data_IF_896248763987
#
_entry.id   IF_896248763987
#
_cell.length_a   1.000
_cell.length_b   1.000
_cell.length_c   1.000
_cell.angle_alpha   90.00
_cell.angle_beta   90.00
_cell.angle_gamma   90.00
#
_symmetry.space_group_name_H-M   'P 1'
#
loop_
_entity.id
_entity.type
_entity.pdbx_description
1 polymer ?
#
# COMPACT_ATOMS: atom_id res chain seq x y z
N UNK A 1 6.61 -36.91 -19.38
CA UNK A 1 5.92 -37.85 -18.13
C UNK A 1 5.62 -35.85 -17.89
N UNK A 2 4.22 -35.19 -17.49
CA UNK A 2 4.41 -33.88 -17.65
C UNK A 2 3.61 -34.25 -16.08
N UNK A 3 3.77 -34.19 -14.85
CA UNK A 3 2.95 -34.35 -13.56
C UNK A 3 2.00 -33.13 -14.09
N UNK A 4 0.37 -33.88 -13.92
CA UNK A 4 -0.35 -32.96 -13.87
C UNK A 4 -0.59 -32.19 -12.38
N UNK A 5 0.11 -30.97 -12.15
CA UNK A 5 -0.12 -30.52 -10.77
C UNK A 5 -1.08 -30.12 -10.53
N UNK A 6 -2.03 -29.97 -9.82
CA UNK A 6 -3.17 -29.11 -8.84
C UNK A 6 -2.62 -28.30 -8.18
N UNK A 7 -3.40 -27.04 -8.64
CA UNK A 7 -3.31 -25.65 -7.62
C UNK A 7 -4.90 -25.96 -7.11
N UNK A 8 -4.47 -25.42 -5.43
CA UNK A 8 -6.19 -25.64 -4.81
C UNK A 8 -6.12 -24.19 -4.25
N UNK A 9 -7.23 -23.46 -4.88
CA UNK A 9 -7.34 -21.89 -4.47
C UNK A 9 -7.98 -21.88 -3.34
N UNK A 10 -8.94 -23.06 -2.91
CA UNK A 10 -9.67 -23.17 -2.23
C UNK A 10 -8.85 -23.29 -0.50
N UNK A 11 -7.92 -23.57 -0.75
CA UNK A 11 -6.60 -23.56 0.24
C UNK A 11 -6.51 -22.57 0.44
N UNK A 12 -6.82 -21.18 -0.36
CA UNK A 12 -6.17 -20.21 -0.41
C UNK A 12 -7.23 -18.96 0.12
N UNK A 13 -8.46 -18.89 -0.22
CA UNK A 13 -9.69 -19.03 0.17
C UNK A 13 -9.98 -18.90 1.80
N UNK A 14 -10.00 -20.38 2.26
CA UNK A 14 -9.50 -21.08 3.34
C UNK A 14 -8.66 -20.18 4.25
N UNK A 15 -7.37 -19.55 3.81
CA UNK A 15 -6.53 -19.10 4.57
C UNK A 15 -7.22 -17.35 4.55
N UNK A 16 -7.12 -16.82 3.63
CA UNK A 16 -8.15 -15.56 3.63
C UNK A 16 -9.03 -15.41 4.41
N UNK A 17 -10.12 -16.36 4.76
CA UNK A 17 -11.48 -16.17 5.32
C UNK A 17 -11.23 -16.15 7.08
N UNK A 18 -10.20 -17.18 7.42
CA UNK A 18 -9.61 -17.18 8.91
C UNK A 18 -8.93 -16.05 9.21
N UNK A 19 -9.15 -15.25 10.03
CA UNK A 19 -8.84 -13.87 10.52
C UNK A 19 -8.06 -13.91 11.45
N UNK A 20 -7.24 -15.08 12.02
CA UNK A 20 -6.41 -16.01 12.44
C UNK A 20 -5.06 -16.34 12.07
N UNK A 21 -5.45 -16.37 10.53
CA UNK A 21 -4.19 -16.81 9.81
C UNK A 21 -3.34 -15.58 9.54
N UNK A 22 -1.94 -15.98 9.07
CA UNK A 22 -1.47 -14.87 8.60
C UNK A 22 -1.32 -14.46 7.18
N UNK A 23 -2.02 -13.96 6.67
CA UNK A 23 -1.77 -13.06 5.54
C UNK A 23 -0.66 -13.29 4.31
N UNK A 24 0.47 -13.85 4.88
CA UNK A 24 1.92 -13.87 4.64
C UNK A 24 1.54 -15.73 3.80
N UNK A 25 0.80 -16.23 4.51
CA UNK A 25 0.73 -17.55 4.33
C UNK A 25 -0.50 -17.76 3.00
N UNK A 26 -1.30 -16.94 2.58
CA UNK A 26 -2.12 -17.15 1.41
C UNK A 26 -1.41 -16.39 -0.34
N UNK A 27 -0.42 -15.62 0.63
CA UNK A 27 0.82 -14.27 -0.37
C UNK A 27 1.33 -15.48 -0.71
N UNK A 28 2.02 -16.35 0.08
CA UNK A 28 2.81 -17.35 -0.80
C UNK A 28 2.55 -18.65 -1.17
N UNK A 29 1.20 -18.86 -0.90
CA UNK A 29 0.88 -19.49 -2.00
C UNK A 29 -0.07 -19.12 -3.16
N UNK A 30 -0.15 -17.85 -3.38
CA UNK A 30 -0.22 -17.30 -4.63
C UNK A 30 0.74 -16.60 -5.79
N UNK A 31 2.03 -16.35 -4.63
CA UNK A 31 3.09 -16.57 -5.14
C UNK A 31 3.49 -17.59 -5.98
N UNK A 32 3.24 -18.59 -5.32
CA UNK A 32 3.77 -20.37 -5.77
C UNK A 32 2.79 -20.58 -7.35
N UNK A 33 1.40 -20.08 -7.04
CA UNK A 33 0.42 -20.21 -8.33
C UNK A 33 1.10 -19.38 -9.25
N UNK A 34 1.61 -17.91 -8.89
CA UNK A 34 2.06 -16.95 -10.35
C UNK A 34 3.21 -17.19 -10.78
N UNK A 35 4.00 -18.30 -9.99
CA UNK A 35 5.69 -18.68 -10.67
C UNK A 35 5.14 -20.43 -11.31
N UNK A 36 3.97 -20.99 -11.19
CA UNK A 36 3.51 -21.66 -11.84
C UNK A 36 3.36 -21.52 -12.84
N UNK A 37 2.10 -20.40 -13.35
CA UNK A 37 1.23 -20.06 -14.70
C UNK A 37 2.43 -18.65 -15.15
N UNK A 38 3.48 -18.37 -14.67
CA UNK A 38 4.42 -17.55 -15.22
C UNK A 38 3.85 -16.28 -15.37
N UNK A 39 3.28 -15.88 -14.47
CA UNK A 39 2.23 -14.39 -14.44
C UNK A 39 3.12 -13.65 -14.14
N UNK A 40 4.03 -12.45 -14.55
CA UNK A 40 4.91 -11.82 -14.26
C UNK A 40 3.83 -10.69 -13.16
N UNK A 41 2.82 -10.42 -13.46
CA UNK A 41 2.55 -9.16 -12.83
C UNK A 41 1.55 -9.37 -11.15
N UNK A 42 1.45 -10.28 -10.95
CA UNK A 42 0.78 -11.75 -10.13
C UNK A 42 2.31 -11.72 -9.19
N UNK A 43 3.30 -12.34 -9.67
CA UNK A 43 4.61 -12.26 -8.88
C UNK A 43 5.06 -10.93 -8.66
N UNK A 44 5.17 -9.83 -9.25
CA UNK A 44 5.57 -8.35 -8.79
C UNK A 44 4.54 -8.37 -7.70
N UNK A 45 3.07 -8.07 -7.64
CA UNK A 45 2.55 -7.77 -6.83
C UNK A 45 2.74 -8.56 -5.64
N UNK A 46 2.88 -9.80 -5.43
CA UNK A 46 2.62 -10.89 -4.24
C UNK A 46 4.52 -10.66 -3.70
N UNK A 47 5.50 -10.52 -4.36
CA UNK A 47 6.76 -10.26 -3.93
C UNK A 47 6.89 -8.76 -3.27
N UNK A 48 5.88 -7.90 -3.31
CA UNK A 48 6.24 -6.69 -3.02
C UNK A 48 4.89 -6.47 -1.61
N UNK A 49 4.47 -7.20 -1.88
CA UNK A 49 3.54 -7.19 -0.35
C UNK A 49 3.91 -8.31 0.43
N UNK A 50 4.89 -9.14 0.05
CA UNK A 50 5.36 -10.37 1.25
C UNK A 50 6.78 -9.06 1.78
N UNK A 51 7.69 -9.05 0.55
CA UNK A 51 8.76 -8.48 1.00
C UNK A 51 9.00 -6.61 1.22
N UNK A 52 7.49 -6.60 1.48
CA UNK A 52 7.54 -4.68 1.11
C UNK A 52 7.90 -4.20 -0.31
N UNK A 53 8.15 -2.47 -0.15
CA UNK A 53 8.03 -1.97 -1.30
C UNK A 53 9.04 -1.15 -1.31
N UNK A 54 10.26 -1.28 -2.19
CA UNK A 54 11.59 -0.34 -2.06
C UNK A 54 11.52 0.44 -3.61
N UNK A 55 11.76 1.43 -3.52
CA UNK A 55 12.19 2.18 -4.33
C UNK A 55 10.70 1.73 -5.62
N UNK A 56 9.50 2.02 -5.20
CA UNK A 56 8.30 1.63 -6.05
C UNK A 56 7.38 2.33 -5.34
N UNK A 57 6.42 2.76 -6.55
CA UNK A 57 5.09 3.51 -5.95
C UNK A 57 4.67 2.90 -5.27
N UNK A 58 3.95 3.50 -3.89
CA UNK A 58 3.25 2.78 -2.86
C UNK A 58 1.62 2.85 -3.65
N UNK A 59 0.59 1.60 -3.35
CA UNK A 59 -0.63 1.92 -3.77
C UNK A 59 -1.34 3.12 -2.57
N UNK A 60 -2.22 3.37 -3.24
CA UNK A 60 -2.71 4.53 -2.01
C UNK A 60 -3.47 3.83 -0.92
N UNK A 61 -3.51 2.64 -0.70
CA UNK A 61 -4.01 1.93 0.75
C UNK A 61 -2.54 1.67 1.56
N UNK A 62 -1.63 1.90 0.93
CA UNK A 62 -0.51 2.11 1.58
C UNK A 62 0.01 3.90 2.57
N UNK A 63 -0.58 4.96 1.74
CA UNK A 63 -0.48 5.91 2.03
C UNK A 63 -1.27 6.47 2.98
N UNK A 64 -0.96 6.91 4.27
CA UNK A 64 -1.64 7.56 5.37
C UNK A 64 -1.70 9.06 4.89
N UNK A 65 -2.02 9.62 5.05
CA UNK A 65 -2.69 11.42 5.40
C UNK A 65 -1.55 11.87 6.97
N UNK A 66 -0.94 12.26 6.58
CA UNK A 66 0.68 13.01 7.57
C UNK A 66 -0.55 14.43 7.93
N UNK A 67 0.17 14.81 9.03
CA UNK A 67 0.31 15.85 10.05
C UNK A 67 1.86 16.25 10.08
N UNK A 68 2.17 17.76 9.41
CA UNK A 68 3.51 17.85 9.82
C UNK A 68 4.09 18.68 11.28
N UNK A 69 4.96 18.14 11.91
CA UNK A 69 5.27 18.71 13.25
C UNK A 69 6.44 19.32 13.48
N UNK A 70 6.10 20.91 13.79
CA UNK A 70 7.83 21.39 14.35
C UNK A 70 7.84 21.58 15.72
N UNK A 71 8.71 20.87 16.67
CA UNK A 71 9.90 21.65 17.92
C UNK A 71 10.56 22.86 17.14
N UNK A 72 10.16 24.14 17.98
CA UNK A 72 10.94 25.19 17.92
C UNK A 72 11.40 25.70 19.22
N UNK A 73 12.18 26.49 19.29
CA UNK A 73 12.79 27.42 20.37
C UNK A 73 12.52 28.72 20.06
N UNK A 74 12.41 29.08 20.90
CA UNK A 74 12.51 30.99 21.03
C UNK A 74 13.11 31.19 22.31
N UNK A 75 14.80 31.64 22.77
CA UNK A 75 15.23 31.74 23.91
C UNK A 75 15.57 30.74 24.67
N UNK A 76 15.17 30.21 25.45
CA UNK A 76 15.44 28.59 26.71
C UNK A 76 14.01 28.59 26.51
N UNK A 77 13.06 28.90 25.77
CA UNK A 77 11.58 27.47 25.75
C UNK A 77 11.40 27.13 24.44
N UNK A 78 10.99 25.93 24.58
CA UNK A 78 10.54 25.13 23.74
C UNK A 78 8.96 24.76 23.39
N UNK A 79 8.70 24.85 21.96
CA UNK A 79 7.36 25.23 21.39
C UNK A 79 7.25 24.04 20.31
N UNK A 80 5.93 22.87 20.67
CA UNK A 80 5.44 22.07 19.82
C UNK A 80 4.10 22.94 18.80
N UNK A 81 4.18 22.62 17.49
CA UNK A 81 3.14 23.71 17.01
C UNK A 81 3.02 22.33 15.37
N UNK A 82 1.71 22.89 14.93
CA UNK A 82 1.53 22.15 13.56
C UNK A 82 2.10 23.00 12.40
N UNK A 83 2.07 22.59 11.16
CA UNK A 83 2.82 23.58 10.28
C UNK A 83 1.79 23.32 9.35
N UNK A 84 0.80 23.82 8.37
CA UNK A 84 -0.05 23.52 7.28
C UNK A 84 1.20 23.00 6.16
N UNK A 85 1.04 21.39 5.78
CA UNK A 85 1.93 20.81 4.62
C UNK A 85 1.45 21.91 3.78
N UNK A 86 -0.23 22.24 3.22
CA UNK A 86 -0.48 22.84 2.36
C UNK A 86 0.57 24.43 1.75
N UNK A 87 1.13 24.94 3.14
CA UNK A 87 2.24 26.12 3.02
C UNK A 87 3.36 25.77 2.12
N UNK A 88 4.03 24.37 1.97
CA UNK A 88 5.21 23.76 1.09
C UNK A 88 4.83 24.08 0.19
N UNK A 89 6.23 24.77 -0.70
CA UNK A 89 6.23 24.77 -1.81
C UNK A 89 6.60 23.08 -2.66
N UNK A 90 6.14 22.90 -3.84
CA UNK A 90 6.30 22.02 -4.37
C UNK A 90 7.70 21.68 -4.57
N UNK A 91 8.35 20.28 -4.82
CA UNK A 91 7.75 18.85 -4.05
C UNK A 91 7.41 18.73 -2.69
N UNK A 92 7.40 19.65 -1.99
CA UNK A 92 7.28 18.89 -0.70
C UNK A 92 6.43 19.25 0.32
N UNK A 93 5.61 19.63 -0.28
CA UNK A 93 4.01 19.52 0.14
C UNK A 93 3.77 18.31 -0.21
N UNK A 94 3.37 17.62 -1.26
CA UNK A 94 3.42 16.32 -2.02
C UNK A 94 3.69 15.17 -1.29
N UNK A 95 5.17 15.26 -0.86
CA UNK A 95 5.54 14.43 -0.22
C UNK A 95 5.58 13.95 1.17
N UNK A 96 5.08 15.09 2.35
CA UNK A 96 5.03 14.99 3.29
C UNK A 96 3.33 14.94 3.45
N UNK A 97 2.48 14.98 3.17
CA UNK A 97 1.27 15.03 2.74
C UNK A 97 0.94 14.06 2.85
N UNK A 98 1.86 12.72 2.62
CA UNK A 98 1.13 11.17 2.99
C UNK A 98 2.92 10.28 3.40
N UNK A 99 2.65 9.56 4.57
CA UNK A 99 3.27 8.69 5.08
C UNK A 99 3.05 7.51 4.68
N UNK A 100 4.12 7.26 3.86
CA UNK A 100 4.02 5.44 3.32
C UNK A 100 4.42 4.43 4.07
N UNK A 101 3.66 3.61 4.05
CA UNK A 101 4.04 1.89 4.75
C UNK A 101 4.64 1.38 4.06
N UNK A 102 5.94 1.25 4.04
CA UNK A 102 7.15 0.70 2.74
C UNK A 102 6.96 -1.19 3.71
N UNK A 103 6.86 -1.67 5.10
CA UNK A 103 6.81 -2.57 5.08
C UNK A 103 6.39 -3.89 4.44
N UNK A 104 6.92 -5.15 4.83
CA UNK A 104 5.87 -6.39 3.90
C UNK A 104 4.92 -7.14 5.44
N UNK A 105 3.83 -7.38 4.91
CA UNK A 105 2.87 -8.13 5.31
C UNK A 105 2.98 -8.53 6.77
N UNK A 106 4.12 -9.11 6.86
CA UNK A 106 4.48 -10.03 8.33
C UNK A 106 4.88 -8.78 9.15
N UNK A 107 5.61 -8.02 8.65
CA UNK A 107 6.39 -6.56 9.37
C UNK A 107 4.96 -6.01 10.15
N UNK A 108 4.10 -5.88 9.45
CA UNK A 108 2.73 -5.07 9.91
C UNK A 108 1.72 -5.55 10.70
N UNK A 109 1.51 -7.40 10.45
CA UNK A 109 1.02 -8.25 11.69
C UNK A 109 1.97 -8.49 12.81
N UNK A 110 3.21 -8.25 12.85
CA UNK A 110 3.79 -7.98 14.01
C UNK A 110 3.75 -6.87 14.85
N UNK A 111 3.62 -5.76 13.98
CA UNK A 111 3.21 -4.32 14.42
C UNK A 111 2.26 -4.20 15.33
N UNK A 112 0.68 -4.70 14.14
CA UNK A 112 -0.43 -5.13 14.99
C UNK A 112 -0.74 -5.91 16.12
N UNK A 113 0.17 -6.89 16.17
CA UNK A 113 0.39 -7.98 17.08
C UNK A 113 1.43 -7.04 18.76
N UNK A 114 2.49 -6.10 18.22
CA UNK A 114 2.82 -5.09 19.88
C UNK A 114 2.25 -4.22 19.69
N UNK A 115 1.59 -3.60 19.29
CA UNK A 115 0.81 -2.32 19.11
C UNK A 115 0.11 -2.42 20.20
N UNK A 116 -0.72 -3.61 20.79
CA UNK A 116 -1.81 -4.13 21.89
C UNK A 116 -1.16 -4.03 23.31
N UNK A 117 0.37 -3.22 23.23
CA UNK A 117 1.13 -3.65 24.39
C UNK A 117 1.27 -1.94 24.62
N UNK A 118 1.80 -1.08 23.73
CA UNK A 118 2.70 0.02 24.09
C UNK A 118 1.90 0.99 23.71
N UNK A 119 0.38 0.74 22.75
CA UNK A 119 -0.71 2.39 22.73
C UNK A 119 -0.32 3.32 21.99
N UNK A 120 0.78 3.40 21.09
CA UNK A 120 0.69 4.66 20.38
C UNK A 120 0.28 4.98 19.39
N UNK A 121 -0.89 5.98 19.37
CA UNK A 121 -1.47 6.42 18.21
C UNK A 121 -1.57 6.92 16.83
N UNK A 122 0.04 6.87 16.79
CA UNK A 122 0.52 7.62 15.87
C UNK A 122 1.71 6.64 15.41
N UNK A 123 1.83 6.80 13.89
CA UNK A 123 2.95 6.64 13.43
C UNK A 123 3.69 7.81 13.43
N UNK A 124 5.13 8.12 13.41
CA UNK A 124 6.04 9.41 13.63
C UNK A 124 7.36 9.13 12.97
N UNK A 125 7.77 9.76 11.86
CA UNK A 125 8.59 9.86 10.87
C UNK A 125 9.27 11.24 11.06
N UNK A 126 10.67 11.08 11.65
CA UNK A 126 11.24 12.68 11.59
C UNK A 126 11.78 12.82 10.63
N UNK A 127 12.13 14.20 9.93
CA UNK A 127 12.28 14.66 9.09
C UNK A 127 13.81 14.59 9.26
N UNK A 128 14.87 14.23 7.83
CA UNK A 128 16.27 14.80 8.33
C UNK A 128 16.25 16.51 8.40
N UNK A 129 17.44 16.46 9.22
CA UNK A 129 18.02 18.10 9.82
C UNK A 129 18.10 18.84 8.20
N UNK A 130 18.44 18.73 7.03
CA UNK A 130 18.46 19.12 5.87
C UNK A 130 17.05 19.69 5.35
N UNK A 131 16.30 19.10 5.88
CA UNK A 131 15.50 19.20 5.38
C UNK A 131 14.11 20.84 6.64
N UNK A 132 15.19 21.04 7.40
CA UNK A 132 14.50 21.73 8.16
C UNK A 132 14.32 23.43 8.06
N UNK A 133 15.76 23.79 6.95
CA UNK A 133 15.16 24.87 6.37
C UNK A 133 14.20 25.17 5.34
N UNK A 134 13.17 23.78 5.28
CA UNK A 134 11.93 24.18 4.24
C UNK A 134 11.01 24.38 5.29
N UNK A 135 10.96 24.11 6.43
CA UNK A 135 9.91 23.90 7.60
C UNK A 135 9.85 25.81 8.25
N UNK A 136 11.23 25.96 8.20
CA UNK A 136 12.03 27.46 9.02
C UNK A 136 10.98 28.59 8.47
N UNK A 137 10.97 29.05 7.41
CA UNK A 137 10.04 30.15 7.16
C UNK A 137 8.81 30.22 7.15
N UNK A 138 8.27 28.65 6.86
CA UNK A 138 7.22 28.40 7.27
C UNK A 138 6.73 28.91 8.82
N UNK A 139 7.49 27.99 9.88
CA UNK A 139 6.86 28.03 11.09
C UNK A 139 7.16 29.95 11.35
N UNK A 140 8.05 30.84 10.90
CA UNK A 140 8.38 31.98 11.23
C UNK A 140 6.86 32.78 11.26
N UNK A 141 6.03 32.29 9.94
CA UNK A 141 5.36 32.94 9.48
C UNK A 141 4.05 32.93 10.29
N UNK A 142 3.94 31.64 10.72
CA UNK A 142 2.72 31.25 11.47
C UNK A 142 2.67 31.35 12.92
N UNK A 143 3.93 31.18 13.42
CA UNK A 143 4.36 31.50 14.76
C UNK A 143 4.78 33.17 15.31
N UNK A 144 4.13 33.95 15.21
CA UNK A 144 4.51 35.17 15.63
C UNK A 144 5.01 35.61 16.48
N UNK A 145 5.99 36.27 16.76
CA UNK A 145 6.78 36.39 17.90
C UNK A 145 8.07 37.17 18.08
N UNK A 146 8.07 38.09 19.07
CA UNK A 146 8.98 39.42 18.98
C UNK A 146 10.43 38.80 19.37
N UNK A 147 10.74 37.51 19.36
CA UNK A 147 12.05 36.65 19.53
C UNK A 147 12.30 35.46 18.21
N UNK A 148 13.49 35.55 17.49
CA UNK A 148 13.67 35.13 16.25
C UNK A 148 13.68 33.31 17.31
N UNK A 149 12.87 32.79 16.07
CA UNK A 149 12.52 31.32 16.41
C UNK A 149 13.01 30.21 15.41
N UNK A 150 13.51 29.48 16.22
CA UNK A 150 14.47 28.69 15.50
C UNK A 150 13.86 27.14 15.55
N UNK A 151 13.67 26.60 14.15
CA UNK A 151 12.71 25.27 13.92
C UNK A 151 14.24 24.31 14.52
N UNK A 152 14.01 23.42 15.36
CA UNK A 152 15.14 22.24 16.04
C UNK A 152 15.07 20.94 15.61
N UNK A 153 13.52 20.97 15.43
CA UNK A 153 12.72 19.29 15.04
C UNK A 153 12.08 19.57 14.23
N UNK A 154 11.81 18.66 13.10
CA UNK A 154 10.42 18.21 12.47
C UNK A 154 9.90 16.88 12.38
N UNK A 155 9.16 16.13 12.80
CA UNK A 155 8.77 15.03 11.93
C UNK A 155 7.04 14.89 11.38
N UNK A 156 6.60 14.16 10.39
CA UNK A 156 5.54 13.67 10.48
C UNK A 156 4.70 13.07 10.87
N UNK A 157 3.49 13.11 11.24
CA UNK A 157 2.91 11.94 12.34
C UNK A 157 1.59 11.37 11.17
N UNK A 158 1.30 10.40 11.77
CA UNK A 158 -0.17 10.13 10.99
C UNK A 158 -0.80 8.78 12.07
N UNK A 159 -1.94 8.07 11.57
CA UNK A 159 -3.16 7.36 12.16
C UNK A 159 -2.55 5.79 12.21
N UNK A 160 -2.22 5.48 13.79
CA UNK A 160 -1.31 3.78 13.53
C UNK A 160 -2.68 2.86 13.18
N UNK A 161 -3.70 3.25 13.09
CA UNK A 161 -4.71 2.39 12.07
C UNK A 161 -4.33 1.72 11.23
N UNK A 162 -3.56 2.81 10.12
CA UNK A 162 -3.45 2.75 8.85
C UNK A 162 -2.77 1.29 8.90
N UNK A 163 -1.77 0.68 9.53
CA UNK A 163 -1.60 -1.03 10.00
C UNK A 163 -2.59 -1.85 9.78
N UNK A 164 -3.46 -1.69 10.23
CA UNK A 164 -4.55 -2.37 10.65
C UNK A 164 -5.47 -2.51 8.99
N UNK A 165 -5.91 -1.13 8.57
CA UNK A 165 -6.38 -0.86 7.05
C UNK A 165 -5.45 -1.07 6.19
N UNK A 166 -4.27 -1.20 5.85
CA UNK A 166 -3.39 -1.67 4.74
C UNK A 166 -3.64 -3.63 5.09
N UNK A 167 -3.81 -4.47 6.18
CA UNK A 167 -3.58 -5.91 6.30
C UNK A 167 -5.31 -6.18 6.21
N UNK A 168 -6.36 -5.28 6.38
CA UNK A 168 -7.75 -6.05 6.33
C UNK A 168 -7.55 -5.33 4.40
N UNK A 169 -7.54 -4.76 3.78
CA UNK A 169 -7.72 -3.87 2.02
C UNK A 169 -7.16 -5.34 2.01
N UNK A 170 -5.72 -5.50 1.72
CA UNK A 170 -5.29 -6.51 1.17
C UNK A 170 -5.89 -7.72 1.19
N UNK A 171 -6.30 -8.57 2.56
CA UNK A 171 -7.34 -9.64 2.65
C UNK A 171 -8.54 -9.25 1.74
N UNK A 172 -9.11 -8.35 2.04
CA UNK A 172 -10.60 -8.27 1.34
C UNK A 172 -9.98 -8.69 -0.07
N UNK A 173 -9.08 -7.53 -0.71
CA UNK A 173 -8.69 -7.40 -2.18
C UNK A 173 -8.36 -8.84 -2.49
N UNK A 174 -7.27 -9.69 -2.18
CA UNK A 174 -7.22 -10.82 -2.11
C UNK A 174 -8.23 -11.70 -2.33
N UNK A 175 -9.02 -11.59 -1.30
CA UNK A 175 -10.19 -12.85 -1.43
C UNK A 175 -11.00 -12.19 -2.71
N UNK A 176 -11.27 -11.37 -2.47
CA UNK A 176 -12.36 -11.13 -3.72
C UNK A 176 -11.99 -11.33 -5.54
N UNK A 177 -10.39 -10.97 -5.34
CA UNK A 177 -9.49 -11.84 -6.45
C UNK A 177 -9.61 -13.20 -6.70
N UNK A 178 -9.16 -13.82 -5.30
CA UNK A 178 -8.85 -15.15 -5.56
C UNK A 178 -10.48 -16.23 -5.59
N UNK A 179 -11.59 -15.33 -5.52
CA UNK A 179 -12.99 -15.82 -6.15
C UNK A 179 -13.09 -15.37 -7.61
N UNK A 180 -13.00 -14.83 -7.97
CA UNK A 180 -13.01 -14.06 -9.21
C UNK A 180 -12.16 -15.27 -10.01
N UNK A 181 -11.17 -15.60 -9.81
CA UNK A 181 -10.02 -16.79 -10.49
C UNK A 181 -11.12 -18.28 -10.18
N UNK A 182 -11.53 -18.19 -8.65
CA UNK A 182 -11.95 -19.89 -8.71
C UNK A 182 -13.31 -19.71 -9.47
N UNK A 183 -13.66 -18.51 -9.48
CA UNK A 183 -15.45 -18.55 -10.84
C UNK A 183 -15.03 -18.78 -12.26
N UNK A 184 -13.61 -18.53 -12.63
CA UNK A 184 -13.59 -18.67 -13.70
C UNK A 184 -12.81 -19.82 -14.61
N UNK A 185 -12.03 -20.43 -13.28
CA UNK A 185 -10.98 -21.33 -13.63
C UNK A 185 -11.41 -23.00 -12.61
N UNK A 186 -12.05 -22.47 -11.73
CA UNK A 186 -12.10 -23.15 -10.61
C UNK A 186 -11.76 -23.68 -9.21
N UNK A 187 -12.19 -23.83 -8.32
CA UNK A 187 -11.59 -24.10 -6.83
C UNK A 187 -10.31 -24.92 -6.97
N UNK A 188 -10.08 -25.68 -7.72
CA UNK A 188 -8.90 -26.57 -8.25
C UNK A 188 -8.56 -26.65 -9.38
N UNK A 189 -7.62 -26.12 -9.97
CA UNK A 189 -6.94 -25.50 -10.99
C UNK A 189 -5.62 -26.73 -11.41
N UNK A 190 -6.32 -27.27 -12.72
CA UNK A 190 -5.03 -28.39 -12.73
C UNK A 190 -3.96 -27.30 -14.11
N UNK A 191 -2.65 -26.84 -13.75
CA UNK A 191 -1.94 -26.03 -14.24
C UNK A 191 -1.74 -26.26 -15.33
N UNK A 192 -1.51 -27.85 -15.96
CA UNK A 192 -1.61 -28.53 -17.46
C UNK A 192 -2.54 -27.75 -18.44
N UNK A 193 -4.08 -27.90 -17.85
CA UNK A 193 -5.19 -27.22 -18.62
C UNK A 193 -4.68 -25.56 -18.67
N UNK A 194 -4.72 -25.71 -17.69
CA UNK A 194 -4.10 -23.52 -17.82
C UNK A 194 -3.18 -23.42 -18.52
N UNK A 195 -2.01 -23.90 -18.90
CA UNK A 195 -1.14 -23.58 -19.69
C UNK A 195 -1.25 -23.78 -21.11
N UNK A 196 -2.51 -24.12 -21.27
CA UNK A 196 -2.79 -24.23 -22.65
C UNK A 196 -3.41 -23.28 -23.60
N UNK A 197 -4.24 -22.10 -22.72
CA UNK A 197 -4.62 -21.03 -23.16
C UNK A 197 -3.59 -19.79 -22.45
N UNK A 198 -2.19 -20.24 -22.06
CA UNK A 198 -1.45 -19.62 -21.05
C UNK A 198 -2.00 -17.56 -21.28
N UNK A 199 -1.25 -17.51 -22.21
CA UNK A 199 -1.67 -15.97 -22.57
C UNK A 199 -3.02 -14.92 -22.55
N UNK A 200 -3.95 -15.91 -22.81
CA UNK A 200 -4.88 -15.81 -22.57
C UNK A 200 -5.84 -15.29 -21.07
N UNK A 201 -5.49 -16.62 -20.27
CA UNK A 201 -5.34 -16.73 -18.94
C UNK A 201 -4.79 -15.53 -18.19
N UNK A 202 -3.45 -15.84 -18.87
CA UNK A 202 -2.59 -14.28 -17.65
C UNK A 202 -3.29 -13.10 -17.83
N UNK A 203 -3.85 -13.09 -19.48
CA UNK A 203 -4.73 -11.61 -19.13
C UNK A 203 -5.91 -11.07 -18.48
N UNK A 204 -6.39 -12.42 -18.53
CA UNK A 204 -7.90 -12.41 -17.62
C UNK A 204 -7.33 -12.47 -16.09
N UNK A 205 -6.08 -12.58 -15.34
CA UNK A 205 -6.06 -12.59 -14.51
C UNK A 205 -5.28 -11.44 -13.79
N UNK A 206 -4.68 -10.78 -15.23
CA UNK A 206 -4.19 -9.21 -14.71
C UNK A 206 -5.04 -8.37 -14.99
N UNK A 207 -6.05 -8.38 -15.80
CA UNK A 207 -7.21 -7.72 -15.64
C UNK A 207 -8.02 -7.64 -14.22
N UNK A 208 -8.09 -9.09 -13.73
CA UNK A 208 -8.79 -9.32 -12.09
C UNK A 208 -7.88 -8.12 -11.15
N UNK A 209 -6.26 -8.55 -11.61
CA UNK A 209 -5.69 -7.41 -10.65
C UNK A 209 -5.54 -5.97 -11.06
N UNK A 210 -5.76 -5.79 -11.85
CA UNK A 210 -5.72 -4.21 -11.94
C UNK A 210 -6.67 -3.33 -11.41
N UNK A 211 -8.05 -4.88 -11.78
CA UNK A 211 -9.46 -4.41 -11.13
C UNK A 211 -9.70 -3.87 -9.74
N UNK A 212 -9.27 -4.92 -9.10
CA UNK A 212 -9.57 -5.38 -7.97
C UNK A 212 -8.76 -5.23 -7.06
N UNK A 213 -7.23 -4.80 -7.07
CA UNK A 213 -6.13 -5.05 -6.41
C UNK A 213 -5.13 -3.61 -7.08
N UNK A 214 -5.48 -3.07 -7.99
CA UNK A 214 -4.71 -1.54 -8.30
C UNK A 214 -5.68 -0.30 -8.46
N UNK A 215 -6.99 -0.71 -9.22
CA UNK A 215 -7.92 0.60 -9.43
C UNK A 215 -8.86 0.59 -8.77
N UNK A 216 -9.05 0.70 -7.49
CA UNK A 216 -10.30 0.56 -6.65
C UNK A 216 -11.00 1.97 -6.68
N UNK A 217 -11.17 2.56 -7.86
CA UNK A 217 -12.08 3.91 -7.48
C UNK A 217 -13.01 4.05 -8.84
N UNK A 218 -13.70 5.04 -8.86
CA UNK A 218 -14.49 5.26 -10.27
C UNK A 218 -14.74 5.73 -11.51
N UNK A 219 -13.55 5.00 -11.99
CA UNK A 219 -13.27 5.00 -13.47
C UNK A 219 -12.98 3.28 -14.60
N UNK A 220 -13.61 2.93 -13.88
CA UNK A 220 -13.35 1.33 -14.43
C UNK A 220 -13.30 1.13 -16.27
N UNK A 221 -12.32 1.56 -16.41
CA UNK A 221 -12.90 0.86 -18.50
C UNK A 221 -11.99 -0.51 -18.22
N UNK A 222 -13.72 -1.50 -18.24
CA UNK A 222 -13.17 -3.10 -18.41
C UNK A 222 -12.81 -2.45 -20.32
N UNK A 223 -12.60 -3.00 -20.78
CA UNK A 223 -12.04 -3.59 -22.35
C UNK A 223 -11.87 -4.96 -22.60
N UNK A 224 -12.85 -5.19 -22.75
CA UNK A 224 -12.57 -6.86 -22.91
C UNK A 224 -12.87 -6.96 -24.45
N UNK A 225 -12.58 -5.98 -25.71
CA UNK A 225 -12.60 -6.28 -27.23
C UNK A 225 -11.25 -6.19 -27.50
N UNK A 226 -10.42 -6.86 -28.56
CA UNK A 226 -9.38 -6.36 -29.24
C UNK A 226 -9.11 -5.14 -29.98
N UNK A 227 -10.27 -4.52 -30.30
CA UNK A 227 -9.99 -2.85 -30.83
C UNK A 227 -11.27 -1.95 -30.56
N UNK A 228 -10.91 -1.36 -29.15
CA UNK A 228 -11.78 -0.31 -28.35
C UNK A 228 -10.80 0.45 -28.27
N UNK A 229 -10.83 1.63 -29.13
CA UNK A 229 -10.01 3.01 -28.86
C UNK A 229 -10.96 3.59 -27.95
N UNK A 230 -10.67 3.94 -26.81
CA UNK A 230 -11.51 4.96 -25.51
C UNK A 230 -10.85 5.62 -25.02
N UNK A 231 -10.86 6.94 -25.14
CA UNK A 231 -10.31 8.46 -24.29
C UNK A 231 -11.27 8.58 -23.36
N UNK A 232 -11.04 8.43 -22.20
CA UNK A 232 -11.66 8.99 -20.68
C UNK A 232 -11.30 10.38 -20.92
N UNK A 233 -12.29 10.90 -20.60
CA UNK A 233 -12.46 12.73 -20.27
C UNK A 233 -12.48 12.72 -18.56
N UNK A 234 -10.91 12.78 -18.27
CA UNK A 234 -11.54 13.09 -16.69
C UNK A 234 -11.92 14.21 -16.30
N UNK A 235 -12.76 14.82 -15.89
CA UNK A 235 -13.19 16.11 -15.50
C UNK A 235 -12.92 16.05 -13.86
N UNK A 236 -11.69 17.54 -13.48
CA UNK A 236 -11.19 17.68 -12.32
C UNK A 236 -11.98 18.15 -11.40
#
# INVERSE_FOLDING_TARGET
MSESHIFVLQQVIDDLLNTNSSLESALLKLNYFARLIKNEELLQFTDLEINGYKEVELPQYRKAISTLTAKMQAWQTYHTGEIPISMLEEPFNETLRYLGVYEGVKVLESMVSKSTKNNSPLLIKHLPMEMLSYVQPLASKIYLSDVKIVVVEAWITANANIVTQILSTVRSRLLAFTMEIAERFGYNIKISSFKQEQDINNQTINNFIRNEIINHGNGNITNTGSDSNLTAEITT
#
